data_IF_894842927925
#
_entry.id   IF_894842927925
#
_cell.length_a   1.000
_cell.length_b   1.000
_cell.length_c   1.000
_cell.angle_alpha   90.00
_cell.angle_beta   90.00
_cell.angle_gamma   90.00
#
_symmetry.space_group_name_H-M   'P 1'
#
loop_
_entity.id
_entity.type
_entity.pdbx_description
1 polymer ?
#
# COMPACT_ATOMS: atom_id res chain seq x y z
N UNK A 1 25.04 -40.34 -59.81
CA UNK A 1 26.64 -40.12 -59.33
C UNK A 1 26.44 -38.70 -58.45
N UNK A 2 27.05 -39.01 -57.30
CA UNK A 2 26.80 -37.74 -56.35
C UNK A 2 27.84 -36.32 -56.81
N UNK A 3 26.85 -35.41 -56.57
CA UNK A 3 27.80 -33.97 -56.04
C UNK A 3 27.25 -33.42 -55.20
N UNK A 4 27.89 -32.78 -54.00
CA UNK A 4 28.03 -32.02 -53.32
C UNK A 4 28.31 -30.25 -53.65
N UNK A 5 27.95 -30.01 -53.36
CA UNK A 5 28.60 -27.98 -53.18
C UNK A 5 27.56 -27.09 -51.76
N UNK A 6 28.37 -26.93 -51.18
CA UNK A 6 28.27 -25.89 -49.66
C UNK A 6 28.20 -24.95 -50.25
N UNK A 7 27.48 -23.80 -50.13
CA UNK A 7 27.73 -22.13 -49.52
C UNK A 7 27.23 -21.69 -49.11
N UNK A 8 27.18 -21.17 -47.61
CA UNK A 8 26.80 -19.95 -47.17
C UNK A 8 25.87 -18.97 -46.76
N UNK A 9 25.16 -18.99 -45.70
CA UNK A 9 24.73 -17.43 -45.06
C UNK A 9 23.17 -16.96 -45.41
N UNK A 10 22.59 -16.71 -44.62
CA UNK A 10 22.70 -16.07 -43.37
C UNK A 10 21.68 -16.27 -42.28
N UNK A 11 22.60 -16.07 -41.02
CA UNK A 11 22.12 -16.14 -39.81
C UNK A 11 21.15 -14.70 -39.78
N UNK A 12 19.72 -14.92 -39.49
CA UNK A 12 18.63 -13.34 -38.84
C UNK A 12 19.32 -13.02 -36.96
N UNK A 13 19.74 -12.67 -37.08
CA UNK A 13 19.94 -12.09 -35.15
C UNK A 13 19.15 -11.68 -35.14
N UNK A 14 17.91 -12.05 -34.19
CA UNK A 14 16.73 -11.59 -33.64
C UNK A 14 17.39 -10.65 -32.14
N UNK A 15 17.55 -9.22 -32.65
CA UNK A 15 18.08 -8.56 -31.34
C UNK A 15 16.76 -8.38 -30.79
N UNK A 16 17.00 -9.02 -29.22
CA UNK A 16 16.07 -9.30 -28.29
C UNK A 16 16.40 -7.54 -27.27
N UNK A 17 15.58 -6.77 -28.09
CA UNK A 17 15.48 -5.44 -27.10
C UNK A 17 15.44 -5.79 -25.41
N UNK A 18 16.08 -5.11 -25.10
CA UNK A 18 16.33 -5.46 -23.05
C UNK A 18 15.02 -4.38 -23.24
N UNK A 19 13.89 -5.31 -22.40
CA UNK A 19 12.54 -4.30 -21.99
C UNK A 19 13.33 -3.98 -20.77
N UNK A 20 13.27 -2.83 -20.92
CA UNK A 20 14.27 -1.99 -19.24
C UNK A 20 13.00 -1.77 -18.61
N UNK A 21 13.08 -3.18 -17.68
CA UNK A 21 12.60 -3.13 -16.33
C UNK A 21 12.90 -1.71 -15.60
N UNK A 22 11.73 -0.89 -15.80
CA UNK A 22 11.71 0.41 -14.71
C UNK A 22 11.90 -0.06 -13.35
N UNK A 23 13.29 0.42 -13.27
CA UNK A 23 13.92 0.42 -11.47
C UNK A 23 12.63 1.11 -11.13
N UNK A 24 11.59 0.54 -10.17
CA UNK A 24 10.47 1.70 -9.17
C UNK A 24 11.29 1.69 -8.16
N UNK A 25 11.66 2.91 -7.71
CA UNK A 25 12.79 3.30 -6.63
C UNK A 25 11.72 3.55 -5.84
N UNK A 26 11.45 2.60 -5.37
CA UNK A 26 10.84 2.55 -3.80
C UNK A 26 11.59 2.79 -2.85
N UNK A 27 11.90 4.47 -2.94
CA UNK A 27 12.60 5.54 -1.30
C UNK A 27 12.60 4.35 -0.54
N UNK A 28 13.56 4.06 0.06
CA UNK A 28 13.80 3.16 1.53
C UNK A 28 12.30 3.94 2.71
N UNK A 29 11.82 3.44 2.61
CA UNK A 29 10.91 3.93 4.14
C UNK A 29 11.65 3.72 5.26
N UNK A 30 11.70 4.36 6.05
CA UNK A 30 12.84 4.30 6.95
C UNK A 30 11.92 3.03 7.98
N UNK A 31 13.15 2.23 8.43
CA UNK A 31 13.31 1.08 8.63
C UNK A 31 13.21 1.21 10.44
N UNK A 32 11.73 1.63 10.93
CA UNK A 32 10.63 1.64 11.38
C UNK A 32 9.84 0.72 12.47
N UNK A 33 9.76 0.13 13.13
CA UNK A 33 8.77 -1.45 13.83
C UNK A 33 7.51 -0.42 12.63
N UNK A 34 6.83 0.96 12.95
CA UNK A 34 5.91 1.62 12.33
C UNK A 34 5.81 1.44 11.13
N UNK A 35 6.92 1.89 10.36
CA UNK A 35 7.74 2.16 9.48
C UNK A 35 7.24 0.71 8.61
N UNK A 36 7.63 -0.32 9.19
CA UNK A 36 7.16 -1.26 8.29
C UNK A 36 5.65 -1.76 8.52
N UNK A 37 4.84 -1.47 9.34
CA UNK A 37 3.34 -1.98 9.66
C UNK A 37 2.42 -0.73 8.53
N UNK A 38 3.39 0.37 8.42
CA UNK A 38 2.70 1.41 7.13
C UNK A 38 2.79 0.59 6.03
N UNK A 39 3.92 0.09 5.66
CA UNK A 39 4.31 -0.23 3.96
C UNK A 39 3.47 -1.44 3.62
N UNK A 40 3.21 -2.03 4.97
CA UNK A 40 1.81 -3.15 4.69
C UNK A 40 0.58 -2.92 4.52
N UNK A 41 0.46 -1.93 5.56
CA UNK A 41 -0.83 -1.14 5.04
C UNK A 41 -1.21 -0.93 3.67
N UNK A 42 -0.08 0.02 3.35
CA UNK A 42 0.09 0.89 1.91
C UNK A 42 -0.26 -0.51 0.95
N UNK A 43 0.88 -1.27 1.30
CA UNK A 43 0.86 -2.51 -0.22
C UNK A 43 -0.80 -3.15 0.19
N UNK A 44 -0.72 -3.34 0.78
CA UNK A 44 -2.40 -4.72 0.92
C UNK A 44 -3.41 -3.40 0.18
N UNK A 45 -3.47 -2.05 0.96
CA UNK A 45 -3.84 -1.00 0.51
C UNK A 45 -4.46 -0.76 -0.73
N UNK A 46 -2.96 -0.53 -2.13
CA UNK A 46 -2.79 -0.49 -2.92
C UNK A 46 -3.75 -1.66 -4.15
N UNK A 47 -3.47 -3.18 -3.69
CA UNK A 47 -3.99 -3.84 -3.48
C UNK A 47 -5.95 -3.80 -3.60
N UNK A 48 -6.17 -3.30 -2.59
CA UNK A 48 -7.86 -3.04 -2.27
C UNK A 48 -8.03 -2.11 -3.20
N UNK A 49 -7.76 -1.24 -3.12
CA UNK A 49 -8.03 0.02 -4.24
C UNK A 49 -8.28 -0.78 -5.70
N UNK A 50 -7.87 -1.55 -6.28
CA UNK A 50 -7.53 -2.23 -7.22
C UNK A 50 -8.56 -3.28 -7.93
N UNK A 51 -9.26 -3.81 -6.75
CA UNK A 51 -10.23 -5.03 -6.66
C UNK A 51 -11.40 -4.36 -5.95
N UNK A 52 -11.83 -3.51 -5.19
CA UNK A 52 -13.21 -3.58 -4.70
C UNK A 52 -13.91 -3.08 -5.84
N UNK A 53 -13.99 -2.90 -6.86
CA UNK A 53 -14.35 -2.52 -8.15
C UNK A 53 -15.47 -3.56 -8.66
N UNK A 54 -14.58 -4.87 -8.69
CA UNK A 54 -14.94 -5.75 -8.85
C UNK A 54 -15.75 -7.30 -7.87
N UNK A 55 -16.93 -7.24 -8.12
CA UNK A 55 -17.49 -7.84 -6.97
C UNK A 55 -16.82 -9.79 -7.14
N UNK A 56 -16.58 -10.33 -8.54
CA UNK A 56 -16.00 -11.07 -7.94
C UNK A 56 -14.38 -11.53 -7.74
N UNK A 57 -14.18 -10.43 -6.76
CA UNK A 57 -12.73 -10.32 -6.48
C UNK A 57 -13.18 -9.91 -4.71
N UNK A 58 -14.08 -9.83 -4.44
CA UNK A 58 -15.09 -9.56 -3.23
C UNK A 58 -14.10 -10.14 -1.95
N UNK A 59 -14.06 -11.54 -2.34
CA UNK A 59 -13.70 -12.61 -1.62
C UNK A 59 -12.12 -12.23 -0.83
N UNK A 60 -11.43 -11.98 -2.33
CA UNK A 60 -10.15 -11.60 -1.83
C UNK A 60 -9.16 -10.43 -1.17
N UNK A 61 -10.58 -9.64 -1.88
CA UNK A 61 -10.49 -7.90 -1.20
C UNK A 61 -10.73 -7.95 0.26
N UNK A 62 -11.63 -8.61 0.79
CA UNK A 62 -12.18 -8.92 2.24
C UNK A 62 -10.75 -9.61 3.19
N UNK A 63 -10.26 -10.71 2.55
CA UNK A 63 -8.84 -11.05 3.23
C UNK A 63 -7.46 -9.98 3.39
N UNK A 64 -7.44 -9.27 2.41
CA UNK A 64 -6.80 -7.85 2.47
C UNK A 64 -6.90 -6.95 3.37
N UNK A 65 -8.77 -6.55 4.01
CA UNK A 65 -9.14 -5.89 4.55
C UNK A 65 -8.67 -6.29 6.14
N UNK A 66 -9.03 -7.52 6.17
CA UNK A 66 -8.40 -7.98 7.39
C UNK A 66 -7.07 -7.51 7.89
N UNK A 67 -6.48 -8.49 7.24
CA UNK A 67 -5.05 -7.74 6.97
C UNK A 67 -4.49 -6.65 7.71
N UNK A 68 -5.62 -5.62 7.10
CA UNK A 68 -5.09 -4.13 6.81
C UNK A 68 -5.48 -3.54 8.42
N UNK A 69 -6.84 -4.19 8.73
CA UNK A 69 -7.50 -3.50 10.30
C UNK A 69 -6.48 -4.50 11.26
N UNK A 70 -6.08 -5.45 11.07
CA UNK A 70 -4.94 -5.78 12.28
C UNK A 70 -3.60 -5.23 12.00
N UNK A 71 -3.09 -4.90 10.99
CA UNK A 71 -1.86 -4.11 11.26
C UNK A 71 -2.20 -2.91 11.42
N UNK A 72 -3.41 -2.15 11.44
CA UNK A 72 -3.72 -1.15 12.42
C UNK A 72 -3.78 -0.80 13.33
N UNK A 73 -4.59 -1.83 13.93
CA UNK A 73 -4.74 -2.16 15.50
C UNK A 73 -2.98 -2.38 16.36
N UNK A 74 -2.29 -3.02 15.48
CA UNK A 74 -0.85 -2.87 16.26
C UNK A 74 -0.32 -1.48 16.16
N UNK A 75 -0.54 -0.83 14.87
CA UNK A 75 0.20 0.17 14.64
C UNK A 75 -0.37 1.52 16.03
N UNK A 76 -1.86 1.45 15.88
CA UNK A 76 -2.41 2.10 17.24
C UNK A 76 -1.26 2.53 18.51
N UNK A 77 -0.61 0.82 18.80
CA UNK A 77 -0.47 1.00 20.53
C UNK A 77 1.63 1.61 19.66
N UNK A 78 1.45 1.62 18.85
CA UNK A 78 3.28 2.71 18.32
C UNK A 78 3.18 3.73 18.25
N UNK A 79 4.78 4.65 18.49
CA UNK A 79 4.80 5.64 18.49
C UNK A 79 5.50 6.29 17.41
N UNK A 80 5.00 7.57 16.61
CA UNK A 80 5.97 7.69 15.26
C UNK A 80 7.13 8.47 16.09
N UNK A 81 8.22 8.29 15.19
CA UNK A 81 9.51 9.00 15.70
C UNK A 81 9.31 10.60 15.50
N UNK A 82 8.49 10.98 14.34
CA UNK A 82 8.56 11.99 14.93
C UNK A 82 7.82 12.87 16.07
N UNK A 83 7.05 12.22 16.83
CA UNK A 83 6.80 11.96 18.51
C UNK A 83 8.25 12.60 19.40
N UNK A 84 9.68 12.11 19.09
CA UNK A 84 10.97 12.62 19.51
C UNK A 84 11.18 14.37 19.05
N UNK A 85 10.79 14.60 17.71
CA UNK A 85 10.81 16.44 17.50
C UNK A 85 9.81 16.78 18.26
N UNK A 86 8.88 16.06 18.66
CA UNK A 86 7.93 17.51 19.63
C UNK A 86 8.35 17.43 20.92
N UNK A 87 8.15 19.07 21.10
CA UNK A 87 8.78 19.33 22.87
C UNK A 87 8.03 18.58 23.68
N UNK A 88 8.91 18.45 24.87
CA UNK A 88 8.39 17.48 26.03
C UNK A 88 7.19 17.59 26.69
N UNK A 89 6.40 18.95 26.65
CA UNK A 89 5.31 19.08 27.45
C UNK A 89 3.61 18.73 26.01
N UNK A 90 4.63 18.90 25.10
CA UNK A 90 3.13 18.32 23.67
C UNK A 90 3.75 16.94 23.04
N UNK A 91 4.33 16.34 23.58
CA UNK A 91 4.19 14.86 23.03
C UNK A 91 3.44 14.29 23.88
N UNK A 92 3.36 13.82 25.12
CA UNK A 92 1.71 13.37 25.13
C UNK A 92 0.67 13.19 24.16
N UNK A 93 -0.01 14.68 24.74
CA UNK A 93 -0.92 15.30 23.31
C UNK A 93 -0.63 14.55 21.92
N UNK A 94 0.57 14.57 21.22
CA UNK A 94 0.46 14.65 19.88
C UNK A 94 0.48 12.65 19.84
N UNK A 95 0.88 12.05 20.60
CA UNK A 95 0.96 10.32 20.92
C UNK A 95 -0.83 10.36 20.92
N UNK A 96 -1.48 10.96 21.78
CA UNK A 96 -2.68 10.70 21.98
C UNK A 96 -3.59 11.08 20.39
N UNK A 97 -3.22 11.76 20.45
CA UNK A 97 -3.76 12.30 18.71
C UNK A 97 -3.72 11.19 17.69
N UNK A 98 -2.00 10.76 17.43
CA UNK A 98 -2.15 9.75 16.50
C UNK A 98 -2.95 8.41 17.06
N UNK A 99 -2.82 7.78 18.22
CA UNK A 99 -3.65 6.55 18.25
C UNK A 99 -5.08 7.41 17.78
N UNK A 100 -5.75 8.29 18.38
CA UNK A 100 -7.24 8.83 17.85
C UNK A 100 -7.14 8.58 16.33
N UNK A 101 -5.86 9.08 15.60
CA UNK A 101 -6.34 9.20 14.06
C UNK A 101 -6.21 7.39 13.70
N UNK A 102 -5.05 6.79 13.97
CA UNK A 102 -5.65 4.95 13.88
C UNK A 102 -6.58 4.38 14.23
N UNK A 103 -6.72 4.71 15.02
CA UNK A 103 -8.46 4.45 15.30
C UNK A 103 -9.25 4.54 14.47
N UNK A 104 -9.89 5.50 14.26
CA UNK A 104 -10.60 6.59 12.81
C UNK A 104 -10.12 5.76 11.71
N UNK A 105 -9.14 5.23 11.46
CA UNK A 105 -8.32 4.83 10.02
C UNK A 105 -8.86 3.22 10.00
N UNK A 106 -8.64 2.83 11.14
CA UNK A 106 -9.15 1.22 11.29
C UNK A 106 -10.79 1.16 11.12
N UNK A 107 -11.49 2.10 12.17
CA UNK A 107 -12.86 2.25 11.83
C UNK A 107 -13.62 2.42 9.87
N UNK A 108 -12.27 3.21 9.34
CA UNK A 108 -12.84 3.26 8.06
C UNK A 108 -12.88 1.89 7.34
N UNK A 109 -11.86 1.31 7.58
CA UNK A 109 -11.56 0.27 7.22
C UNK A 109 -12.74 -1.11 7.32
N UNK A 110 -12.79 -0.95 8.69
CA UNK A 110 -14.58 -1.92 9.05
C UNK A 110 -15.65 -1.43 8.38
N UNK A 111 -15.12 0.00 8.20
CA UNK A 111 -16.55 0.05 7.30
C UNK A 111 -16.33 -0.17 5.77
N UNK A 112 -15.45 0.08 5.05
CA UNK A 112 -15.03 -0.49 3.51
C UNK A 112 -15.18 -2.43 3.74
N UNK A 113 -15.05 -2.64 4.31
CA UNK A 113 -15.41 -4.36 4.94
C UNK A 113 -16.72 -4.49 4.85
N UNK A 114 -17.69 -4.06 5.47
CA UNK A 114 -18.88 -4.27 5.30
C UNK A 114 -19.88 -3.95 4.72
N UNK A 115 -19.17 -2.62 3.67
CA UNK A 115 -19.94 -2.53 2.42
C UNK A 115 -19.84 -3.37 1.08
N UNK A 116 -18.42 -4.26 1.29
CA UNK A 116 -18.03 -5.15 0.42
C UNK A 116 -18.10 -6.65 0.44
N UNK A 117 -18.93 -6.61 2.07
CA UNK A 117 -19.97 -7.86 2.50
C UNK A 117 -20.85 -7.72 2.09
N UNK A 118 -21.69 -6.16 2.28
CA UNK A 118 -23.08 -6.01 1.56
C UNK A 118 -22.84 -6.18 -0.25
N UNK A 119 -22.09 -6.66 -0.93
CA UNK A 119 -22.07 -6.45 -2.16
C UNK A 119 -22.25 -4.49 -2.55
N UNK A 120 -21.77 -3.95 -1.31
CA UNK A 120 -22.05 -2.43 -2.21
C UNK A 120 -21.07 -2.03 -2.64
N UNK A 121 -20.53 -2.56 -3.65
CA UNK A 121 -19.11 -2.14 -4.47
C UNK A 121 -18.79 -0.60 -4.69
N UNK A 122 -20.36 -0.13 -5.04
CA UNK A 122 -20.38 1.59 -5.48
C UNK A 122 -20.39 2.33 -4.35
N UNK A 123 -20.91 2.07 -2.98
CA UNK A 123 -20.10 2.37 -1.72
C UNK A 123 -18.73 2.51 -1.19
N UNK A 124 -18.28 1.18 -1.73
CA UNK A 124 -17.04 0.57 -1.34
C UNK A 124 -15.98 2.24 -1.61
N UNK A 125 -16.28 2.02 -3.07
CA UNK A 125 -15.55 3.32 -3.88
C UNK A 125 -15.18 4.80 -3.65
N UNK A 126 -16.51 4.85 -3.03
CA UNK A 126 -16.48 6.38 -2.56
C UNK A 126 -15.90 5.96 -1.22
N UNK A 127 -15.39 5.15 0.07
CA UNK A 127 -15.12 4.91 1.16
C UNK A 127 -13.34 4.95 0.84
N UNK A 128 -13.30 4.32 -0.31
CA UNK A 128 -11.85 4.19 -0.94
C UNK A 128 -11.18 5.57 -1.11
N UNK A 129 -12.17 6.97 -1.77
CA UNK A 129 -11.59 8.09 -1.81
C UNK A 129 -11.12 8.85 -0.47
N UNK A 130 -12.24 8.25 0.73
CA UNK A 130 -12.26 8.89 1.98
C UNK A 130 -11.01 8.46 2.28
N UNK A 131 -11.04 7.19 2.35
CA UNK A 131 -9.72 6.28 3.17
C UNK A 131 -8.24 7.15 2.71
N UNK A 132 -8.08 7.41 1.22
CA UNK A 132 -7.13 7.51 0.63
C UNK A 132 -6.96 8.79 1.25
N UNK A 133 -7.73 10.04 1.24
CA UNK A 133 -7.66 11.23 1.64
C UNK A 133 -7.22 11.36 3.34
N UNK A 134 -7.88 10.79 3.79
CA UNK A 134 -7.27 10.70 5.45
C UNK A 134 -5.84 10.10 5.62
N UNK A 135 -5.70 8.98 5.13
CA UNK A 135 -4.53 8.32 5.30
C UNK A 135 -3.18 9.95 4.60
N UNK A 136 -3.55 10.26 3.32
CA UNK A 136 -2.53 11.47 2.74
C UNK A 136 -2.69 12.29 4.44
N UNK A 137 -3.31 12.90 4.89
CA UNK A 137 -3.84 13.85 6.13
C UNK A 137 -2.39 13.08 6.83
N UNK A 138 -2.88 12.15 7.44
CA UNK A 138 -2.10 11.30 8.48
C UNK A 138 -0.71 11.75 8.45
N UNK A 139 -0.53 10.94 6.68
CA UNK A 139 1.10 11.14 6.77
C UNK A 139 1.70 12.22 7.22
N UNK A 140 0.92 13.53 6.62
CA UNK A 140 1.61 14.52 6.89
C UNK A 140 1.73 15.56 8.15
N UNK A 141 0.85 14.23 9.34
CA UNK A 141 0.42 15.02 10.86
C UNK A 141 1.58 13.93 11.40
N UNK A 142 1.79 12.78 11.16
CA UNK A 142 2.58 11.83 11.45
C UNK A 142 4.13 11.26 10.84
N UNK A 143 4.32 11.42 9.88
CA UNK A 143 5.74 11.15 8.89
C UNK A 143 6.37 12.08 9.26
N UNK A 144 7.92 11.66 9.15
CA UNK A 144 8.69 12.77 8.66
C UNK A 144 8.38 13.10 7.09
N UNK A 145 8.87 14.03 6.60
CA UNK A 145 8.89 14.31 5.43
C UNK A 145 10.05 13.69 4.51
N UNK A 146 9.40 12.87 2.81
CA UNK A 146 10.62 12.62 2.48
C UNK A 146 11.18 13.41 1.69
N UNK A 147 12.46 13.49 2.54
CA UNK A 147 13.80 14.19 1.42
C UNK A 147 13.97 13.55 -0.04
#
# INVERSE_FOLDING_TARGET
MTNYRCFLTALALIICLPIARAEHHEKEEEKTPLGEEMSAINKAWRQIKKQAEDVSQNEETLKLLDQVIENCKTAVDMVPILSEEVSEDKRPAFIEAYKKEMMKLDKQFESLRSALEAGENGKAQELIKKIDDFKKKGHKDYKPEDD
#
